data_IF_276928979884
#
_entry.id   IF_276928979884
#
_cell.length_a   1.000
_cell.length_b   1.000
_cell.length_c   1.000
_cell.angle_alpha   90.00
_cell.angle_beta   90.00
_cell.angle_gamma   90.00
#
_symmetry.space_group_name_H-M   'P 1'
#
loop_
_entity.id
_entity.type
_entity.pdbx_description
1 polymer ?
#
# COMPACT_ATOMS: atom_id res chain seq x y z
N UNK A 1 -3.03 5.86 7.04
CA UNK A 1 -4.26 5.86 5.93
C UNK A 1 -3.51 4.61 5.09
N UNK A 2 -4.41 3.47 4.36
CA UNK A 2 -4.55 2.36 3.60
C UNK A 2 -4.71 2.34 2.22
N UNK A 3 -4.21 1.91 1.39
CA UNK A 3 -4.51 2.33 -0.13
C UNK A 3 -5.14 0.90 -1.04
N UNK A 4 -6.20 0.82 -1.19
CA UNK A 4 -6.73 -0.25 -1.85
C UNK A 4 -6.87 0.22 -3.70
N UNK A 5 -7.03 1.11 -4.09
CA UNK A 5 -6.80 1.61 -5.71
C UNK A 5 -5.57 1.92 -6.05
N UNK A 6 -5.15 0.72 -6.86
CA UNK A 6 -3.79 0.84 -7.53
C UNK A 6 -3.76 1.91 -8.44
N UNK A 7 -4.53 2.12 -9.15
CA UNK A 7 -4.62 2.98 -10.68
C UNK A 7 -4.89 4.44 -10.08
N UNK A 8 -5.66 4.76 -8.56
CA UNK A 8 -6.04 6.03 -8.96
C UNK A 8 -5.20 6.63 -7.41
N UNK A 9 -3.98 6.07 -7.41
CA UNK A 9 -3.58 6.15 -6.26
C UNK A 9 -3.20 7.71 -5.65
N UNK A 10 -3.07 8.56 -6.50
CA UNK A 10 -2.90 10.26 -6.20
C UNK A 10 -4.39 10.67 -5.87
N UNK A 11 -5.37 10.14 -6.79
CA UNK A 11 -7.07 10.62 -6.43
C UNK A 11 -7.43 9.86 -4.99
N UNK A 12 -7.39 8.63 -4.55
CA UNK A 12 -7.57 8.48 -3.66
C UNK A 12 -6.44 8.54 -2.27
N UNK A 13 -5.30 8.82 -2.13
CA UNK A 13 -4.44 9.73 -1.21
C UNK A 13 -4.95 11.32 -1.20
N UNK A 14 -5.49 12.28 -2.55
CA UNK A 14 -5.89 13.46 -2.29
C UNK A 14 -7.64 13.82 -1.23
N UNK A 15 -8.41 12.57 -1.92
CA UNK A 15 -9.76 12.35 -1.16
C UNK A 15 -9.57 11.91 0.38
N UNK A 16 -8.76 10.93 0.68
CA UNK A 16 -8.26 10.35 2.33
C UNK A 16 -7.90 12.21 3.25
N UNK A 17 -7.04 12.83 2.68
CA UNK A 17 -6.92 14.13 3.13
C UNK A 17 -7.84 15.18 3.23
N UNK A 18 -8.66 14.93 2.41
CA UNK A 18 -9.91 15.85 2.29
C UNK A 18 -10.63 15.52 3.87
N UNK A 19 -11.26 13.87 3.43
CA UNK A 19 -12.17 13.69 4.48
C UNK A 19 -11.52 13.49 5.61
N UNK A 20 -10.23 13.72 5.69
CA UNK A 20 -9.45 14.30 7.17
C UNK A 20 -9.20 15.31 7.85
N UNK A 21 -9.27 16.00 6.28
CA UNK A 21 -9.27 17.48 7.02
C UNK A 21 -7.59 18.40 7.02
N UNK A 22 -6.72 17.52 6.24
CA UNK A 22 -5.36 17.91 6.53
C UNK A 22 -4.76 17.76 5.44
N UNK A 23 -3.39 18.51 5.37
CA UNK A 23 -2.50 18.74 4.11
C UNK A 23 -1.63 17.55 4.22
N UNK A 24 -1.37 16.80 5.01
CA UNK A 24 -0.36 15.80 4.44
C UNK A 24 -0.86 14.53 5.52
N UNK A 25 -0.11 13.57 5.02
CA UNK A 25 -0.29 12.05 5.88
C UNK A 25 0.93 11.88 6.55
N UNK A 26 1.19 11.44 7.74
CA UNK A 26 2.46 10.77 8.53
C UNK A 26 2.95 9.71 7.45
N UNK A 27 1.66 8.65 7.68
CA UNK A 27 1.87 7.57 6.98
C UNK A 27 0.98 6.98 6.01
N UNK A 28 0.92 6.22 4.44
CA UNK A 28 0.50 5.74 4.07
C UNK A 28 1.15 4.37 3.20
N UNK A 29 -0.08 3.61 3.67
CA UNK A 29 0.13 2.17 3.18
C UNK A 29 -0.33 1.34 2.20
N UNK A 30 0.49 0.65 1.34
CA UNK A 30 -0.01 -0.56 0.48
C UNK A 30 -1.51 -1.40 1.38
N UNK A 31 -2.87 -1.82 1.13
CA UNK A 31 -3.37 -2.46 2.03
C UNK A 31 -3.24 -3.69 1.16
N UNK A 32 -3.36 -4.29 0.20
CA UNK A 32 -3.12 -5.43 -0.22
C UNK A 32 -2.41 -5.49 -1.61
N UNK A 33 -0.90 -6.77 -1.66
CA UNK A 33 -0.99 -6.69 -2.78
C UNK A 33 -1.40 -6.62 -4.50
N UNK A 34 -2.65 -6.38 -4.09
CA UNK A 34 -3.49 -7.25 -5.78
C UNK A 34 -3.96 -5.69 -6.06
N UNK A 35 -3.83 -5.51 -7.41
CA UNK A 35 -4.97 -4.79 -7.55
C UNK A 35 -5.92 -4.92 -8.15
N UNK A 36 -7.37 -4.07 -8.08
CA UNK A 36 -8.64 -4.50 -8.31
C UNK A 36 -9.56 -3.66 -9.04
N UNK A 37 -10.35 -3.83 -10.14
CA UNK A 37 -10.84 -2.89 -10.58
C UNK A 37 -11.32 -1.46 -10.49
N UNK A 38 -10.87 -0.54 -10.66
CA UNK A 38 -11.79 0.87 -10.01
C UNK A 38 -12.92 0.76 -9.64
N UNK A 39 -13.52 0.74 -8.78
CA UNK A 39 -15.31 0.56 -8.78
C UNK A 39 -15.76 2.47 -8.22
N UNK A 40 -15.03 3.37 -8.45
CA UNK A 40 -15.09 4.92 -7.73
C UNK A 40 -14.52 5.66 -6.74
N UNK A 41 -14.14 6.83 -6.67
CA UNK A 41 -13.34 7.91 -5.63
C UNK A 41 -13.95 7.39 -4.62
N UNK A 42 -13.75 6.63 -3.76
CA UNK A 42 -13.78 6.93 -2.16
C UNK A 42 -14.68 5.47 -1.66
N UNK A 43 -15.02 5.04 -2.28
CA UNK A 43 -16.01 3.60 -2.24
C UNK A 43 -14.57 2.50 -1.57
N UNK A 44 -15.44 1.73 -1.26
CA UNK A 44 -14.32 0.30 -0.49
C UNK A 44 -14.57 -0.41 -0.76
N UNK A 45 -15.51 -0.81 -1.57
CA UNK A 45 -15.89 -1.82 -1.86
C UNK A 45 -15.32 -3.03 -2.96
N UNK A 46 -14.63 -4.27 -2.70
CA UNK A 46 -14.25 -4.84 -3.56
C UNK A 46 -14.93 -5.24 -5.12
N UNK A 47 -14.33 -4.67 -6.07
CA UNK A 47 -15.01 -5.20 -7.65
C UNK A 47 -15.27 -6.68 -7.32
N UNK A 48 -15.98 -7.18 -7.82
CA UNK A 48 -16.64 -8.30 -7.92
C UNK A 48 -16.86 -8.69 -9.47
N UNK A 49 -16.18 -9.84 -9.66
CA UNK A 49 -17.10 -10.37 -11.63
C UNK A 49 -18.17 -10.95 -10.87
N UNK A 50 -18.55 -11.17 -12.42
CA UNK A 50 -19.84 -11.53 -12.63
C UNK A 50 -20.25 -13.24 -12.40
N UNK A 51 -18.67 -13.84 -11.61
CA UNK A 51 -19.02 -15.26 -10.83
C UNK A 51 -18.63 -14.81 -9.35
N UNK A 52 -18.60 -13.34 -8.74
CA UNK A 52 -18.73 -13.39 -7.59
C UNK A 52 -17.40 -13.37 -7.27
N UNK A 53 -16.20 -13.22 -7.79
CA UNK A 53 -14.97 -13.46 -7.16
C UNK A 53 -14.32 -12.37 -7.70
N UNK A 54 -13.30 -11.76 -7.18
CA UNK A 54 -12.58 -10.51 -6.94
C UNK A 54 -12.08 -10.21 -7.91
N UNK A 55 -12.22 -8.94 -8.97
CA UNK A 55 -11.86 -8.59 -10.22
C UNK A 55 -11.25 -7.84 -9.97
N UNK A 56 -9.64 -8.52 -10.54
CA UNK A 56 -8.38 -8.38 -10.15
C UNK A 56 -7.63 -7.91 -11.47
N UNK A 57 -7.32 -6.56 -11.37
CA UNK A 57 -6.39 -6.03 -12.32
C UNK A 57 -4.91 -6.55 -12.62
N UNK A 58 -5.17 -7.43 -13.67
CA UNK A 58 -3.46 -7.83 -13.81
C UNK A 58 -2.61 -6.91 -14.59
N UNK A 59 -2.86 -5.66 -14.86
CA UNK A 59 -2.55 -4.91 -16.17
C UNK A 59 -1.58 -4.23 -14.87
N UNK A 60 -1.90 -3.71 -14.08
CA UNK A 60 -1.01 -2.56 -12.46
C UNK A 60 -0.53 -3.79 -11.87
N UNK A 61 0.99 -3.48 -11.80
CA UNK A 61 2.19 -4.47 -11.12
C UNK A 61 1.91 -3.69 -9.96
N UNK A 62 2.70 -4.27 -9.08
CA UNK A 62 3.23 -3.16 -7.53
C UNK A 62 3.79 -2.07 -7.31
N UNK A 63 5.11 -2.49 -8.74
CA UNK A 63 6.16 -1.66 -8.69
C UNK A 63 5.23 -0.44 -9.54
N UNK A 64 4.60 -0.45 -10.39
CA UNK A 64 3.93 0.47 -10.69
C UNK A 64 2.80 1.82 -10.12
N UNK A 65 2.53 0.86 -9.01
CA UNK A 65 1.64 1.75 -7.81
C UNK A 65 2.52 2.57 -7.11
N UNK A 66 3.87 1.74 -6.49
CA UNK A 66 4.70 1.75 -5.89
C UNK A 66 5.41 3.14 -5.61
N UNK A 67 5.95 3.13 -7.42
CA UNK A 67 6.17 4.47 -8.07
C UNK A 67 5.68 5.91 -7.96
N UNK A 68 4.46 5.71 -8.26
CA UNK A 68 3.23 6.59 -7.96
C UNK A 68 3.29 7.10 -6.35
N UNK A 69 3.54 6.40 -5.18
CA UNK A 69 3.86 6.56 -3.70
C UNK A 69 4.78 7.28 -4.02
N UNK A 70 5.96 7.03 -4.62
CA UNK A 70 7.08 7.60 -4.18
C UNK A 70 6.89 9.10 -4.71
N UNK A 71 6.09 9.20 -5.87
CA UNK A 71 5.88 10.20 -6.27
C UNK A 71 4.54 11.86 -4.95
N UNK A 72 3.96 10.76 -4.14
CA UNK A 72 3.24 10.95 -3.23
C UNK A 72 4.28 12.03 -2.23
N UNK A 73 5.08 10.73 -1.96
CA UNK A 73 6.22 11.60 -0.65
C UNK A 73 7.10 12.64 -1.50
N UNK A 74 7.31 12.76 -2.97
CA UNK A 74 7.89 13.72 -3.79
C UNK A 74 7.55 15.28 -3.62
N UNK A 75 5.90 15.01 -3.66
CA UNK A 75 5.39 16.23 -3.53
C UNK A 75 4.97 16.68 -2.11
N UNK A 76 4.84 16.23 -1.24
CA UNK A 76 4.92 16.23 0.27
C UNK A 76 3.40 16.34 0.52
N UNK A 77 2.60 15.10 0.02
CA UNK A 77 1.29 14.69 0.42
C UNK A 77 1.25 14.07 1.55
N UNK A 78 2.63 13.44 1.86
CA UNK A 78 2.74 11.77 2.21
C UNK A 78 4.15 11.62 2.70
N UNK A 79 4.46 11.60 4.24
CA UNK A 79 5.84 11.63 4.63
C UNK A 79 6.59 10.71 4.43
N UNK A 80 5.89 9.39 4.81
CA UNK A 80 6.41 7.93 5.01
C UNK A 80 5.56 7.17 3.94
N UNK A 81 6.06 6.10 3.45
CA UNK A 81 5.27 5.36 2.77
C UNK A 81 5.62 3.46 2.66
N UNK A 82 4.55 3.03 2.85
CA UNK A 82 5.05 1.67 3.66
C UNK A 82 4.19 0.57 3.39
N UNK A 83 3.95 -1.39 3.56
CA UNK A 83 3.19 -2.13 3.42
C UNK A 83 2.50 -2.66 4.31
N UNK A 84 1.37 -2.99 3.97
CA UNK A 84 0.88 -4.29 4.74
C UNK A 84 0.99 -5.46 4.58
N UNK A 85 1.44 -6.70 5.49
CA UNK A 85 1.00 -8.11 4.98
C UNK A 85 1.39 -8.68 4.27
N UNK A 86 2.88 -8.04 4.36
CA UNK A 86 3.36 -8.45 2.58
C UNK A 86 4.42 -9.54 3.26
N UNK A 87 4.57 -10.54 2.86
CA UNK A 87 5.48 -12.05 3.07
C UNK A 87 6.99 -11.37 2.91
N UNK A 88 7.86 -12.26 2.97
CA UNK A 88 9.18 -12.56 2.50
C UNK A 88 9.69 -12.05 1.12
N UNK A 89 8.32 -12.91 0.34
CA UNK A 89 8.96 -12.73 -1.12
C UNK A 89 8.33 -11.09 -1.64
N UNK A 90 7.19 -10.83 -1.15
CA UNK A 90 6.82 -9.18 -2.06
C UNK A 90 7.66 -8.29 -1.16
N UNK A 91 8.25 -8.57 0.03
CA UNK A 91 8.87 -7.69 1.17
C UNK A 91 10.12 -7.34 0.30
N UNK A 92 11.05 -8.09 -0.77
CA UNK A 92 12.14 -8.36 -1.14
C UNK A 92 12.07 -7.90 -2.45
N UNK A 93 10.66 -7.87 -2.72
CA UNK A 93 10.69 -7.38 -4.54
C UNK A 93 10.13 -6.13 -4.85
N UNK A 94 9.22 -5.91 -3.34
CA UNK A 94 9.23 -4.02 -3.13
C UNK A 94 10.50 -3.07 -3.01
N UNK A 95 11.36 -4.17 -2.25
CA UNK A 95 13.18 -3.59 -2.21
C UNK A 95 13.84 -3.44 -3.20
N UNK A 96 13.96 -4.37 -3.98
CA UNK A 96 14.23 -4.57 -5.09
C UNK A 96 13.94 -2.92 -5.95
N UNK A 97 12.56 -3.13 -6.26
CA UNK A 97 12.21 -1.64 -7.16
C UNK A 97 11.99 -0.39 -6.73
N UNK A 98 12.26 -0.45 -5.46
CA UNK A 98 11.90 0.80 -4.57
C UNK A 98 13.53 2.13 -4.61
N UNK A 99 13.34 3.08 -4.54
CA UNK A 99 13.77 4.25 -4.64
C UNK A 99 13.57 4.72 -3.54
N UNK A 100 12.23 5.01 -3.01
CA UNK A 100 12.18 4.98 -1.35
C UNK A 100 11.62 3.93 -0.66
N UNK A 101 12.30 3.34 0.46
CA UNK A 101 12.09 1.68 0.79
C UNK A 101 10.80 2.22 1.42
N UNK A 102 9.92 1.01 1.99
CA UNK A 102 9.44 0.99 2.90
C UNK A 102 9.33 1.30 3.99
N UNK A 103 9.03 2.47 5.02
CA UNK A 103 9.16 2.28 6.28
C UNK A 103 8.65 1.55 7.30
N UNK A 104 8.09 0.87 6.80
CA UNK A 104 7.22 0.17 7.72
C UNK A 104 6.50 -1.24 6.70
N UNK A 105 6.23 -2.28 7.68
CA UNK A 105 5.26 -3.37 7.15
C UNK A 105 4.71 -4.00 8.33
N UNK A 106 3.19 -3.02 8.41
CA UNK A 106 2.41 -3.50 9.09
C UNK A 106 2.08 -5.14 8.98
N UNK A 107 1.91 -5.80 10.02
CA UNK A 107 1.52 -6.75 10.26
C UNK A 107 0.48 -6.85 11.18
N UNK A 108 -0.61 -7.69 10.31
CA UNK A 108 -2.10 -7.83 11.31
C UNK A 108 -1.64 -9.12 12.35
N UNK A 109 -1.60 -8.91 13.46
CA UNK A 109 -1.68 -10.23 14.30
C UNK A 109 -2.78 -10.54 15.26
N UNK A 110 -3.22 -11.18 15.69
CA UNK A 110 -4.17 -11.69 16.56
C UNK A 110 -4.27 -12.94 17.04
N UNK A 111 -4.97 -13.29 18.07
CA UNK A 111 -4.58 -14.49 19.13
C UNK A 111 -4.61 -15.86 18.21
N UNK A 112 -5.36 -15.96 17.57
CA UNK A 112 -5.55 -16.86 16.14
C UNK A 112 -4.44 -17.04 15.24
N UNK A 113 -4.23 -15.61 14.28
CA UNK A 113 -3.38 -15.89 13.11
C UNK A 113 -1.89 -15.04 13.64
N UNK A 114 -1.07 -16.24 14.74
CA UNK A 114 0.58 -16.56 14.77
C UNK A 114 1.26 -17.15 13.55
N UNK A 115 2.34 -15.46 13.08
CA UNK A 115 3.26 -16.11 11.87
C UNK A 115 3.99 -16.42 12.68
N UNK A 116 4.29 -17.86 11.95
CA UNK A 116 5.62 -18.33 12.08
C UNK A 116 6.86 -17.65 11.96
N UNK A 117 7.00 -17.01 11.27
CA UNK A 117 8.49 -16.42 10.53
C UNK A 117 8.22 -15.28 9.98
N UNK A 118 8.69 -14.05 10.61
CA UNK A 118 8.76 -12.42 9.90
C UNK A 118 9.98 -12.19 10.44
N UNK A 119 11.11 -12.04 9.89
CA UNK A 119 12.12 -11.62 10.59
C UNK A 119 12.03 -10.39 10.82
N UNK A 120 12.24 -9.76 11.84
CA UNK A 120 12.62 -8.27 11.86
C UNK A 120 13.49 -8.07 10.94
N UNK A 121 13.43 -7.11 9.76
CA UNK A 121 14.01 -6.11 9.12
C UNK A 121 14.92 -5.27 10.31
N UNK A 122 16.02 -5.70 10.37
CA UNK A 122 17.17 -5.21 11.44
C UNK A 122 16.81 -3.38 10.95
N UNK A 123 16.77 -2.61 11.48
CA UNK A 123 16.82 -1.29 11.53
C UNK A 123 18.62 -1.12 11.42
N UNK A 124 18.64 -0.86 9.96
CA UNK A 124 19.74 -0.31 10.08
C UNK A 124 20.11 1.43 10.18
N UNK A 125 19.96 1.46 11.37
CA UNK A 125 20.39 3.15 11.90
C UNK A 125 21.84 3.28 11.08
N UNK A 126 21.55 4.28 9.83
CA UNK A 126 23.03 5.27 9.76
C UNK A 126 23.48 5.53 10.51
N UNK A 127 24.82 5.56 11.61
CA UNK A 127 25.87 6.68 12.20
C UNK A 127 26.07 7.34 11.02
#
# INVERSE_FOLDING_TARGET
MELSDHEHVVEACKDSLKKLQSDYLDFYLVHFPVATRHTGVGTTDSALGEDGVLDIDTTISLETTWHVMEGLVSSGLVRSIGIINYDIFLNRDCLAYSKIKPAVNKIETHSTAKQKSITPNKFMTCN
#
